data_IF_967879662212
#
_entry.id   IF_967879662212
#
_cell.length_a   1.000
_cell.length_b   1.000
_cell.length_c   1.000
_cell.angle_alpha   90.00
_cell.angle_beta   90.00
_cell.angle_gamma   90.00
#
_symmetry.space_group_name_H-M   'P 1'
#
loop_
_entity.id
_entity.type
_entity.pdbx_description
1 polymer ?
#
# COMPACT_ATOMS: atom_id res chain seq x y z
N UNK A 1 -0.69 -7.65 -15.09
CA UNK A 1 0.06 -7.02 -16.06
C UNK A 1 -0.94 -6.89 -17.22
N UNK A 2 -1.11 -8.05 -17.87
CA UNK A 2 -1.68 -8.49 -19.42
C UNK A 2 -2.99 -7.42 -19.16
N UNK A 3 -3.67 -7.00 -18.57
CA UNK A 3 -4.76 -6.40 -18.57
C UNK A 3 -4.52 -4.76 -18.42
N UNK A 4 -3.32 -4.35 -18.26
CA UNK A 4 -2.86 -2.88 -18.07
C UNK A 4 -2.10 -2.61 -19.68
N UNK A 5 -1.77 -3.45 -20.15
CA UNK A 5 -0.81 -4.09 -21.19
C UNK A 5 -2.20 -3.55 -22.61
N UNK A 6 -2.95 -4.27 -22.16
CA UNK A 6 -4.63 -4.29 -23.09
C UNK A 6 -4.90 -2.73 -23.15
N UNK A 7 -5.21 -2.18 -21.81
CA UNK A 7 -5.75 -0.55 -21.59
C UNK A 7 -4.68 0.11 -22.01
N UNK A 8 -3.29 0.05 -22.34
CA UNK A 8 -2.47 0.82 -22.53
C UNK A 8 -2.68 0.56 -23.94
N UNK A 9 -2.60 -0.14 -24.34
CA UNK A 9 -2.98 -0.31 -26.20
C UNK A 9 -4.12 0.60 -26.94
N UNK A 10 -5.28 0.69 -26.32
CA UNK A 10 -6.87 0.34 -26.27
C UNK A 10 -6.24 2.39 -26.13
N UNK A 11 -5.84 3.35 -25.19
CA UNK A 11 -5.44 4.52 -24.72
C UNK A 11 -4.86 5.08 -26.09
N UNK A 12 -3.74 4.21 -26.90
CA UNK A 12 -3.13 4.59 -28.22
C UNK A 12 -3.72 4.32 -29.40
N UNK A 13 -5.21 3.71 -29.31
CA UNK A 13 -5.46 3.00 -30.49
C UNK A 13 -5.39 2.41 -31.23
N UNK A 14 -4.06 1.27 -30.81
CA UNK A 14 -3.83 0.15 -31.08
C UNK A 14 -4.76 -1.38 -30.93
N UNK A 15 -5.02 -2.21 -31.83
CA UNK A 15 -5.17 -3.45 -31.56
C UNK A 15 -4.44 -4.62 -30.45
N UNK A 16 -4.94 -5.31 -29.69
CA UNK A 16 -4.07 -6.51 -29.05
C UNK A 16 -4.30 -8.16 -29.42
N UNK A 17 -3.46 -8.84 -29.79
CA UNK A 17 -3.63 -10.68 -29.68
C UNK A 17 -3.14 -11.02 -28.94
N UNK A 18 -4.09 -11.17 -28.05
CA UNK A 18 -3.16 -12.30 -26.99
C UNK A 18 -2.91 -13.63 -27.55
N UNK A 19 -1.41 -14.27 -27.18
CA UNK A 19 -1.29 -15.75 -26.79
C UNK A 19 -0.88 -16.48 -25.51
N UNK A 20 -1.36 -17.55 -25.54
CA UNK A 20 -0.67 -17.83 -24.47
C UNK A 20 0.48 -18.25 -24.45
N UNK A 21 1.57 -18.41 -23.80
CA UNK A 21 2.99 -18.82 -23.54
C UNK A 21 2.94 -20.13 -23.68
N UNK A 22 4.53 -20.86 -23.78
CA UNK A 22 4.85 -21.98 -24.16
C UNK A 22 4.45 -22.58 -22.28
N UNK A 23 4.54 -21.74 -21.06
CA UNK A 23 4.03 -22.23 -19.88
C UNK A 23 2.86 -21.26 -19.50
N UNK A 24 2.31 -21.92 -18.73
CA UNK A 24 0.82 -21.00 -17.67
C UNK A 24 1.12 -20.00 -17.06
N UNK A 25 2.18 -19.35 -17.06
CA UNK A 25 2.43 -18.32 -16.17
C UNK A 25 3.22 -17.73 -17.60
N UNK A 26 2.90 -17.19 -18.47
CA UNK A 26 3.53 -16.96 -19.77
C UNK A 26 2.43 -16.26 -20.49
N UNK A 27 2.41 -15.12 -21.19
CA UNK A 27 1.73 -14.72 -21.85
C UNK A 27 2.11 -13.73 -22.84
N UNK A 28 2.06 -13.79 -24.13
CA UNK A 28 1.91 -12.72 -25.28
C UNK A 28 1.42 -11.58 -25.90
N UNK A 29 1.39 -10.65 -26.34
CA UNK A 29 0.38 -9.77 -26.23
C UNK A 29 1.63 -8.71 -27.58
N UNK A 30 0.69 -9.69 -28.75
CA UNK A 30 1.25 -8.06 -30.09
C UNK A 30 0.22 -6.94 -30.17
N UNK A 31 1.19 -6.08 -30.49
CA UNK A 31 -0.20 -4.59 -30.36
C UNK A 31 0.36 -4.77 -31.68
N UNK A 32 -0.60 -4.32 -32.98
CA UNK A 32 -0.85 -3.60 -33.75
C UNK A 32 -1.95 -2.28 -33.69
N UNK A 33 -1.09 -1.47 -34.92
CA UNK A 33 -1.71 -0.12 -35.38
C UNK A 33 -2.80 -0.23 -35.70
N UNK A 34 -3.77 1.00 -36.01
CA UNK A 34 -4.90 0.73 -36.91
C UNK A 34 -4.63 0.76 -38.22
N UNK A 35 -3.38 0.70 -38.45
CA UNK A 35 -3.29 0.48 -40.15
C UNK A 35 -2.99 -0.78 -40.08
N UNK A 36 -2.71 -1.64 -39.11
CA UNK A 36 -2.24 -3.02 -39.11
C UNK A 36 -0.79 -3.26 -39.01
N UNK A 37 -0.31 -2.23 -38.76
CA UNK A 37 1.60 -2.45 -38.55
C UNK A 37 1.89 -2.52 -36.93
N UNK A 38 3.09 -3.83 -37.07
CA UNK A 38 3.17 -4.39 -35.72
C UNK A 38 3.53 -3.12 -35.25
N UNK A 39 3.49 -2.85 -33.71
CA UNK A 39 4.11 -1.74 -32.89
C UNK A 39 5.15 -3.02 -32.02
N UNK A 40 4.84 -3.31 -31.34
CA UNK A 40 5.39 -4.32 -30.28
C UNK A 40 5.17 -5.62 -30.03
N UNK A 41 6.02 -6.65 -29.37
CA UNK A 41 5.58 -7.99 -28.63
C UNK A 41 5.87 -7.85 -27.67
N UNK A 42 5.23 -7.92 -26.53
CA UNK A 42 5.35 -7.62 -25.41
C UNK A 42 4.99 -9.52 -24.65
N UNK A 43 5.93 -9.92 -24.35
CA UNK A 43 6.21 -11.21 -23.36
C UNK A 43 6.18 -10.99 -21.89
N UNK A 44 5.34 -11.35 -21.66
CA UNK A 44 4.91 -11.43 -19.74
C UNK A 44 5.32 -12.64 -18.99
N UNK A 45 6.00 -12.69 -18.19
CA UNK A 45 6.15 -13.78 -17.36
C UNK A 45 6.49 -13.63 -16.25
N UNK A 46 5.50 -14.51 -14.85
CA UNK A 46 4.66 -14.16 -13.79
C UNK A 46 5.29 -14.92 -13.07
N UNK A 47 6.15 -15.62 -12.99
CA UNK A 47 7.58 -16.77 -11.84
C UNK A 47 7.68 -16.16 -10.49
N UNK A 48 7.49 -14.92 -10.30
CA UNK A 48 7.23 -14.39 -8.88
C UNK A 48 8.05 -13.38 -8.79
N UNK A 49 8.64 -12.42 -7.56
CA UNK A 49 9.17 -11.30 -7.46
C UNK A 49 10.42 -12.01 -7.77
N UNK A 50 11.30 -12.46 -7.38
CA UNK A 50 12.40 -13.02 -7.28
C UNK A 50 13.09 -13.36 -8.95
N UNK A 51 12.29 -13.27 -9.60
CA UNK A 51 12.73 -13.54 -11.53
C UNK A 51 13.23 -12.17 -11.85
N UNK A 52 12.34 -10.86 -11.15
CA UNK A 52 12.51 -9.50 -11.90
C UNK A 52 14.20 -9.01 -11.91
N UNK A 53 14.83 -9.45 -10.99
CA UNK A 53 16.01 -8.50 -11.08
C UNK A 53 17.63 -9.58 -11.97
N UNK A 54 17.39 -10.74 -11.70
CA UNK A 54 17.59 -11.90 -12.57
C UNK A 54 17.70 -11.72 -14.11
N UNK A 55 16.24 -11.41 -14.41
CA UNK A 55 15.46 -10.85 -15.48
C UNK A 55 16.62 -9.87 -16.32
N UNK A 56 16.35 -9.10 -15.55
CA UNK A 56 17.09 -7.26 -16.05
C UNK A 56 18.66 -7.40 -16.27
N UNK A 57 18.99 -7.98 -14.93
CA UNK A 57 20.46 -8.00 -14.93
C UNK A 57 21.34 -9.13 -16.28
N UNK A 58 20.16 -10.16 -16.82
CA UNK A 58 20.72 -11.13 -18.39
C UNK A 58 19.76 -10.56 -19.55
N UNK A 59 19.52 -9.37 -19.21
CA UNK A 59 18.34 -8.51 -20.63
C UNK A 59 18.11 -9.39 -21.14
N UNK A 60 17.11 -10.45 -20.71
CA UNK A 60 15.98 -10.89 -20.77
C UNK A 60 14.58 -10.58 -20.37
N UNK A 61 14.41 -9.80 -19.32
CA UNK A 61 13.50 -8.88 -19.21
C UNK A 61 14.08 -6.98 -19.42
N UNK A 62 12.95 -6.50 -20.03
CA UNK A 62 13.50 -5.02 -20.19
C UNK A 62 12.81 -4.11 -18.83
N UNK A 63 11.74 -4.42 -18.33
CA UNK A 63 10.96 -4.70 -17.26
C UNK A 63 10.56 -5.73 -15.86
N UNK A 64 11.13 -5.06 -14.91
CA UNK A 64 10.87 -6.55 -13.87
C UNK A 64 9.64 -6.00 -13.36
N UNK A 65 9.35 -6.73 -12.80
CA UNK A 65 7.93 -6.52 -12.02
C UNK A 65 7.84 -8.03 -10.72
N UNK A 66 7.81 -6.87 -9.24
CA UNK A 66 7.25 -7.50 -7.99
C UNK A 66 6.38 -7.17 -7.02
N UNK A 67 5.74 -7.82 -6.11
CA UNK A 67 5.13 -7.84 -5.50
C UNK A 67 5.69 -7.17 -3.89
N UNK A 68 7.01 -6.68 -4.10
CA UNK A 68 7.81 -6.41 -2.72
C UNK A 68 8.67 -5.73 -2.97
N UNK A 69 9.33 -5.02 -2.30
CA UNK A 69 10.33 -4.00 -2.69
C UNK A 69 11.82 -5.19 -3.01
N UNK A 70 12.37 -4.41 -3.49
CA UNK A 70 13.86 -5.06 -4.43
C UNK A 70 14.89 -5.18 -2.50
N UNK A 71 15.24 -6.87 -1.80
CA UNK A 71 15.59 -7.33 -1.00
C UNK A 71 17.05 -6.52 -1.22
N UNK A 72 18.27 -6.07 -0.44
CA UNK A 72 19.84 -6.06 -0.12
C UNK A 72 20.29 -6.78 -0.85
N UNK A 73 19.66 -8.20 -1.04
CA UNK A 73 21.01 -9.40 -1.88
C UNK A 73 20.51 -9.17 -3.46
N UNK A 74 19.38 -8.83 -3.99
CA UNK A 74 19.03 -8.36 -4.92
C UNK A 74 19.53 -6.86 -5.69
N UNK A 75 19.88 -6.16 -4.77
CA UNK A 75 20.86 -5.02 -4.72
C UNK A 75 21.94 -4.73 -5.03
N UNK A 76 22.63 -5.95 -3.90
CA UNK A 76 24.07 -6.58 -4.35
C UNK A 76 24.57 -6.72 -5.57
N UNK A 77 23.19 -7.88 -6.27
CA UNK A 77 23.84 -8.71 -7.50
C UNK A 77 23.61 -7.60 -8.46
N UNK A 78 22.52 -6.36 -8.61
CA UNK A 78 22.64 -5.00 -9.12
C UNK A 78 24.44 -4.61 -9.02
N UNK A 79 24.30 -4.47 -8.14
CA UNK A 79 25.76 -3.35 -8.38
C UNK A 79 26.87 -4.28 -8.43
N UNK A 80 26.97 -5.80 -8.81
CA UNK A 80 27.74 -6.46 -9.43
C UNK A 80 27.71 -6.37 -10.75
N UNK A 81 26.28 -6.12 -11.30
CA UNK A 81 26.03 -6.48 -12.76
C UNK A 81 26.57 -4.60 -13.21
N UNK A 82 27.13 -3.91 -12.65
CA UNK A 82 27.04 -2.53 -13.14
C UNK A 82 25.73 -1.91 -13.28
N UNK A 83 24.59 -1.80 -12.70
CA UNK A 83 23.52 -1.48 -12.28
C UNK A 83 23.34 -0.30 -10.81
N UNK A 84 22.26 0.52 -11.36
CA UNK A 84 21.81 1.40 -10.09
C UNK A 84 20.74 0.91 -8.82
N UNK A 85 21.27 0.86 -8.07
CA UNK A 85 20.16 0.90 -7.23
C UNK A 85 18.34 1.48 -7.53
N UNK A 86 18.34 0.22 -7.90
CA UNK A 86 16.61 0.08 -8.06
C UNK A 86 15.97 1.02 -7.61
N UNK A 87 15.96 1.00 -6.17
CA UNK A 87 14.93 1.19 -5.35
C UNK A 87 15.26 2.47 -5.37
N UNK A 88 15.48 3.59 -6.20
CA UNK A 88 14.79 4.70 -6.30
C UNK A 88 14.04 5.40 -7.60
N UNK A 89 13.85 6.52 -6.83
CA UNK A 89 12.54 7.14 -7.82
C UNK A 89 12.15 6.97 -9.03
N UNK A 90 13.44 7.34 -9.64
CA UNK A 90 14.31 7.16 -11.18
C UNK A 90 13.84 5.81 -11.87
N UNK A 91 13.99 4.63 -10.90
CA UNK A 91 14.02 3.18 -11.64
C UNK A 91 12.61 2.47 -11.34
N UNK A 92 12.21 3.09 -10.02
CA UNK A 92 11.06 1.95 -9.43
C UNK A 92 10.00 2.80 -9.65
N UNK A 93 8.77 2.46 -9.90
CA UNK A 93 7.42 2.44 -9.95
C UNK A 93 6.18 1.94 -9.18
N UNK A 94 5.48 2.57 -8.28
CA UNK A 94 4.88 1.88 -7.65
C UNK A 94 2.82 2.14 -8.53
N UNK A 95 2.84 1.14 -9.28
CA UNK A 95 1.53 0.90 -10.08
C UNK A 95 0.27 0.75 -9.09
N UNK A 96 0.57 -0.09 -8.34
CA UNK A 96 -0.99 -0.12 -7.86
C UNK A 96 -0.38 -1.01 -6.27
N UNK A 97 -1.50 -0.99 -5.78
CA UNK A 97 -1.44 -1.23 -3.87
C UNK A 97 -2.48 -2.27 -3.79
N UNK A 98 -2.16 -3.07 -2.90
CA UNK A 98 -3.22 -4.89 -2.82
C UNK A 98 -3.03 -5.08 -1.00
N UNK A 99 -3.94 -5.50 -0.50
CA UNK A 99 -4.49 -5.91 0.82
C UNK A 99 -4.18 -7.26 0.57
N UNK A 100 -3.98 -8.00 2.16
CA UNK A 100 -4.40 -9.80 2.06
C UNK A 100 -5.27 -9.16 3.54
N UNK A 101 -6.82 -9.78 2.89
CA UNK A 101 -7.52 -9.78 3.77
C UNK A 101 -7.73 -11.09 5.11
N UNK A 102 -7.62 -11.11 6.44
CA UNK A 102 -8.13 -12.52 7.15
C UNK A 102 -9.47 -12.34 7.31
N UNK A 103 -10.45 -13.63 6.71
CA UNK A 103 -11.79 -13.54 6.79
C UNK A 103 -12.08 -14.69 8.05
N UNK A 104 -13.23 -14.51 8.23
CA UNK A 104 -13.79 -15.34 9.01
C UNK A 104 -15.53 -15.37 8.57
N UNK A 105 -16.31 -17.01 9.21
CA UNK A 105 -17.74 -16.54 8.78
C UNK A 105 -18.55 -15.15 9.42
N UNK A 106 -19.32 -15.16 8.54
CA UNK A 106 -20.22 -13.66 8.86
C UNK A 106 -20.90 -13.45 10.38
N UNK A 107 -21.09 -14.44 10.55
CA UNK A 107 -21.75 -14.73 11.95
C UNK A 107 -20.33 -14.45 13.05
N UNK A 108 -19.28 -14.59 13.30
CA UNK A 108 -18.30 -14.50 13.89
C UNK A 108 -18.23 -13.77 14.63
N UNK A 109 -17.99 -13.54 16.19
CA UNK A 109 -18.40 -12.69 16.78
C UNK A 109 -16.92 -12.24 17.00
N UNK A 110 -16.19 -12.32 16.23
CA UNK A 110 -14.98 -11.46 16.48
C UNK A 110 -14.80 -10.40 15.62
N UNK A 111 -14.37 -9.13 16.24
CA UNK A 111 -14.11 -8.06 14.90
C UNK A 111 -13.11 -7.86 14.47
N UNK A 112 -11.38 -8.48 15.55
CA UNK A 112 -10.13 -8.24 15.37
C UNK A 112 -9.16 -9.11 15.80
N UNK A 113 -7.91 -9.23 15.32
CA UNK A 113 -7.02 -10.15 15.74
C UNK A 113 -5.62 -9.61 15.92
N UNK A 114 -4.83 -9.90 17.01
CA UNK A 114 -3.44 -9.17 16.23
C UNK A 114 -2.30 -9.84 15.52
N UNK A 115 -1.95 -9.17 15.04
CA UNK A 115 -0.66 -10.00 14.05
C UNK A 115 -0.16 -11.30 14.50
N UNK A 116 0.69 -10.99 15.79
CA UNK A 116 0.69 -12.39 16.80
C UNK A 116 -0.27 -13.19 17.00
N UNK A 117 -1.28 -13.43 17.16
CA UNK A 117 -2.65 -14.07 17.19
C UNK A 117 -2.62 -14.66 15.63
N UNK A 118 -3.12 -13.89 14.74
CA UNK A 118 -3.38 -14.37 13.13
C UNK A 118 -1.89 -15.18 12.98
N UNK A 119 -0.76 -15.24 13.40
CA UNK A 119 0.53 -15.66 13.09
C UNK A 119 0.27 -17.29 13.76
N UNK A 120 -0.25 -17.03 15.15
CA UNK A 120 -0.03 -18.61 15.84
C UNK A 120 -0.90 -19.49 15.24
N UNK A 121 -2.24 -18.45 14.57
CA UNK A 121 -3.42 -19.49 14.43
C UNK A 121 -2.67 -20.24 13.28
N UNK A 122 -2.24 -19.53 12.60
CA UNK A 122 -1.84 -20.10 11.13
C UNK A 122 -0.67 -20.76 10.86
N UNK A 123 -0.05 -20.86 12.12
CA UNK A 123 1.05 -21.83 12.50
C UNK A 123 0.16 -23.13 13.26
N UNK A 124 -0.80 -23.03 13.67
CA UNK A 124 -1.37 -23.97 14.61
C UNK A 124 -0.89 -24.15 16.01
N UNK A 125 -0.23 -23.06 16.48
CA UNK A 125 0.22 -23.05 18.03
C UNK A 125 -0.81 -22.56 18.94
N UNK A 126 -1.73 -21.58 18.03
CA UNK A 126 -3.33 -21.33 18.76
C UNK A 126 -4.04 -22.44 17.69
N UNK A 127 -5.31 -23.71 18.09
CA UNK A 127 -5.87 -23.92 17.99
C UNK A 127 -7.47 -24.06 18.14
N UNK A 128 -7.83 -23.51 18.93
CA UNK A 128 -9.18 -23.28 19.54
C UNK A 128 -9.44 -22.06 19.67
N UNK A 129 -10.83 -21.82 19.04
CA UNK A 129 -10.94 -20.33 19.23
C UNK A 129 -11.56 -19.52 20.72
N UNK A 130 -10.94 -20.50 21.81
CA UNK A 130 -11.35 -19.95 23.30
C UNK A 130 -9.76 -19.41 23.76
N UNK A 131 -8.94 -19.64 22.54
CA UNK A 131 -7.89 -18.56 23.05
C UNK A 131 -7.08 -17.33 22.77
N UNK A 132 -8.46 -16.80 21.79
CA UNK A 132 -9.07 -15.29 21.23
C UNK A 132 -9.75 -14.94 21.48
N UNK A 133 -10.90 -15.81 22.76
CA UNK A 133 -11.93 -14.59 22.97
C UNK A 133 -13.17 -15.23 22.47
N UNK A 134 -13.40 -16.15 22.22
CA UNK A 134 -14.58 -16.97 21.45
C UNK A 134 -15.11 -18.05 22.22
N UNK A 135 -16.11 -18.60 21.92
CA UNK A 135 -16.38 -19.74 22.49
C UNK A 135 -15.59 -20.89 22.08
N UNK A 136 -15.53 -21.98 22.91
CA UNK A 136 -14.60 -22.79 22.72
C UNK A 136 -15.18 -23.55 21.30
N UNK A 137 -14.05 -23.96 19.98
CA UNK A 137 -13.93 -24.65 19.27
C UNK A 137 -12.83 -24.39 18.04
N UNK A 138 -12.46 -25.51 17.52
CA UNK A 138 -11.51 -25.88 16.78
C UNK A 138 -11.46 -24.99 15.73
N UNK A 139 -10.31 -24.53 15.72
CA UNK A 139 -10.27 -23.82 14.05
C UNK A 139 -9.91 -24.43 12.82
N UNK A 140 -10.72 -24.27 12.23
CA UNK A 140 -10.44 -24.73 10.38
C UNK A 140 -9.60 -23.81 10.09
N UNK A 141 -8.40 -24.16 9.31
CA UNK A 141 -7.43 -23.07 8.49
C UNK A 141 -7.73 -23.25 7.27
N UNK A 142 -7.98 -22.14 6.20
CA UNK A 142 -8.33 -22.35 4.86
C UNK A 142 -7.03 -20.99 4.43
N UNK A 143 -6.07 -21.31 3.68
CA UNK A 143 -5.23 -20.78 2.49
C UNK A 143 -4.88 -21.08 1.32
N UNK A 144 -4.20 -20.18 0.53
CA UNK A 144 -3.99 -19.85 -0.86
C UNK A 144 -3.21 -21.21 -1.17
N UNK A 145 -2.73 -21.73 -2.02
CA UNK A 145 -2.01 -22.60 -2.58
C UNK A 145 -0.42 -22.04 -2.41
N UNK A 146 0.98 -22.96 -2.97
CA UNK A 146 2.09 -22.42 -2.91
C UNK A 146 2.14 -21.54 -3.72
N UNK A 147 1.72 -20.73 -5.43
CA UNK A 147 1.88 -20.89 -6.51
C UNK A 147 0.53 -19.01 -6.07
N UNK A 148 0.34 -19.06 -4.95
CA UNK A 148 -0.42 -18.19 -5.19
C UNK A 148 0.04 -16.89 -4.60
N UNK A 149 0.67 -15.54 -5.17
CA UNK A 149 1.31 -14.09 -4.71
C UNK A 149 0.44 -13.72 -3.17
N UNK A 150 -0.96 -13.85 -3.06
CA UNK A 150 -1.42 -13.89 -2.26
C UNK A 150 -0.99 -14.60 -0.80
N UNK A 151 -0.84 -15.82 -1.15
CA UNK A 151 0.47 -16.96 0.03
C UNK A 151 1.43 -16.17 0.29
N UNK A 152 2.40 -15.86 -1.04
CA UNK A 152 3.69 -15.40 -0.67
C UNK A 152 3.66 -14.08 0.29
N UNK A 153 2.94 -12.98 -0.08
CA UNK A 153 2.77 -12.10 0.59
C UNK A 153 2.27 -12.00 2.03
N UNK A 154 1.44 -13.11 2.93
CA UNK A 154 0.71 -13.48 3.68
C UNK A 154 2.05 -14.30 4.94
N UNK A 155 2.74 -15.23 3.91
CA UNK A 155 3.67 -15.88 4.49
C UNK A 155 4.83 -14.88 5.03
N UNK A 156 5.26 -13.67 3.98
CA UNK A 156 6.42 -13.23 4.47
C UNK A 156 6.00 -12.11 5.25
N UNK A 157 5.11 -11.54 5.25
CA UNK A 157 4.32 -10.53 6.40
C UNK A 157 4.13 -10.86 7.83
N UNK A 158 3.55 -12.21 7.56
CA UNK A 158 2.83 -12.88 9.39
C UNK A 158 3.86 -13.82 9.15
N UNK A 159 4.16 -15.12 9.02
CA UNK A 159 5.18 -16.31 9.49
C UNK A 159 6.03 -15.98 9.27
N UNK A 160 6.89 -15.72 8.26
CA UNK A 160 8.09 -15.45 8.18
C UNK A 160 8.70 -14.78 8.55
N UNK A 161 8.38 -13.57 8.67
CA UNK A 161 8.76 -12.36 10.04
C UNK A 161 8.62 -13.23 11.16
N UNK A 162 7.89 -13.57 11.82
CA UNK A 162 7.74 -14.48 12.84
C UNK A 162 8.98 -15.75 13.16
N UNK A 163 9.65 -16.30 12.03
CA UNK A 163 9.76 -17.70 11.67
C UNK A 163 9.07 -18.94 11.95
N UNK A 164 7.72 -18.84 11.49
CA UNK A 164 6.85 -19.35 11.60
C UNK A 164 6.43 -19.96 10.47
N UNK A 165 5.62 -21.37 9.98
CA UNK A 165 5.33 -21.72 8.49
C UNK A 165 3.76 -22.16 9.15
N UNK A 166 3.24 -22.28 8.20
CA UNK A 166 1.85 -22.33 7.57
C UNK A 166 1.73 -23.77 8.15
N UNK A 167 0.52 -24.46 9.03
CA UNK A 167 0.50 -25.55 10.01
C UNK A 167 0.07 -26.63 8.49
N UNK A 168 0.35 -27.76 8.55
CA UNK A 168 0.46 -28.62 7.28
C UNK A 168 -1.10 -28.99 7.17
N UNK A 169 -1.93 -29.41 7.99
CA UNK A 169 -3.14 -29.63 7.61
C UNK A 169 -4.04 -28.65 7.52
N UNK A 170 -3.53 -27.78 7.24
CA UNK A 170 -4.20 -26.53 6.48
C UNK A 170 -5.06 -26.57 4.82
N UNK A 171 -6.33 -26.70 5.20
CA UNK A 171 -6.81 -26.85 3.58
C UNK A 171 -6.44 -25.53 2.53
N UNK A 172 -5.79 -26.13 1.87
CA UNK A 172 -5.27 -25.42 0.59
C UNK A 172 -6.43 -25.33 -0.72
N UNK A 173 -6.54 -23.62 -0.96
CA UNK A 173 -7.28 -23.51 -2.72
C UNK A 173 -6.19 -22.79 -3.53
N UNK A 174 -6.67 -23.10 -4.94
CA UNK A 174 -5.93 -22.21 -6.10
C UNK A 174 -7.18 -21.49 -6.38
N UNK A 175 -8.33 -21.06 -5.89
CA UNK A 175 -9.07 -19.65 -6.20
C UNK A 175 -9.37 -19.25 -5.11
N UNK A 176 -9.26 -18.05 -4.88
CA UNK A 176 -9.51 -17.47 -3.70
C UNK A 176 -10.94 -16.87 -3.27
N UNK A 177 -11.87 -17.08 -4.93
CA UNK A 177 -13.38 -16.61 -4.92
C UNK A 177 -13.86 -18.19 -3.65
N UNK A 178 -13.35 -19.64 -3.82
CA UNK A 178 -13.44 -20.49 -3.70
C UNK A 178 -13.33 -20.77 -2.23
N UNK A 179 -12.32 -20.40 -1.94
CA UNK A 179 -12.05 -19.87 -0.38
C UNK A 179 -12.12 -18.97 0.41
N UNK A 180 -12.66 -18.12 -0.08
CA UNK A 180 -13.79 -16.66 0.92
C UNK A 180 -15.14 -17.52 0.69
N UNK A 181 -15.60 -18.19 0.01
CA UNK A 181 -16.94 -19.32 -0.39
C UNK A 181 -17.34 -20.01 1.11
N UNK A 182 -15.59 -20.91 1.14
CA UNK A 182 -15.77 -21.62 2.22
C UNK A 182 -15.60 -21.59 3.40
N UNK A 183 -15.07 -20.42 3.65
CA UNK A 183 -14.48 -20.06 5.20
C UNK A 183 -15.76 -19.03 5.04
N UNK A 184 -16.83 -18.34 4.59
CA UNK A 184 -18.28 -18.00 5.09
C UNK A 184 -19.39 -19.04 5.24
N UNK A 185 -19.47 -20.27 4.88
CA UNK A 185 -20.08 -21.41 5.34
C UNK A 185 -19.62 -21.76 6.35
N UNK A 186 -18.19 -22.12 7.46
CA UNK A 186 -17.78 -22.81 8.25
C UNK A 186 -17.21 -21.38 9.31
N UNK A 187 -18.68 -21.45 10.53
CA UNK A 187 -18.45 -20.84 11.50
C UNK A 187 -16.92 -21.00 12.55
N UNK A 188 -16.66 -21.59 12.36
CA UNK A 188 -14.97 -21.96 12.65
C UNK A 188 -14.01 -22.05 12.05
N UNK A 189 -14.34 -21.55 10.59
CA UNK A 189 -13.27 -21.10 9.61
C UNK A 189 -12.78 -20.11 9.60
N UNK A 190 -10.91 -19.89 9.24
CA UNK A 190 -10.50 -18.73 9.41
C UNK A 190 -9.68 -18.77 7.88
N UNK A 191 -9.04 -18.20 7.19
CA UNK A 191 -8.73 -17.70 6.03
C UNK A 191 -7.96 -16.78 5.40
N UNK A 192 -7.50 -16.27 4.42
CA UNK A 192 -6.99 -14.73 3.97
C UNK A 192 -7.21 -14.91 2.15
N UNK A 193 -7.31 -13.80 1.84
CA UNK A 193 -7.27 -13.55 0.04
C UNK A 193 -6.98 -12.41 -0.05
N UNK A 194 -6.81 -11.64 -1.27
CA UNK A 194 -6.89 -10.67 -1.62
C UNK A 194 -7.85 -9.80 -1.36
N UNK A 195 -7.34 -8.50 -1.46
CA UNK A 195 -8.17 -7.58 -1.29
C UNK A 195 -9.83 -7.72 -2.12
N UNK A 196 -9.79 -7.71 -3.49
CA UNK A 196 -10.67 -7.98 -4.25
C UNK A 196 -11.77 -9.10 -4.09
N UNK A 197 -11.49 -10.17 -3.25
CA UNK A 197 -11.83 -11.32 -2.66
C UNK A 197 -12.97 -11.54 -1.69
N UNK A 198 -12.99 -10.33 -0.90
CA UNK A 198 -13.86 -11.09 0.31
C UNK A 198 -15.31 -11.94 0.62
N UNK A 199 -15.63 -11.47 -0.91
CA UNK A 199 -17.31 -11.91 -1.16
C UNK A 199 -18.00 -11.97 0.07
N UNK A 200 -18.98 -12.69 0.23
CA UNK A 200 -19.31 -13.27 1.59
C UNK A 200 -18.97 -12.95 2.99
N UNK A 201 -17.60 -13.65 3.12
CA UNK A 201 -16.77 -13.77 4.29
C UNK A 201 -16.74 -12.27 5.30
N UNK A 202 -16.44 -12.05 6.10
CA UNK A 202 -15.98 -11.38 6.88
C UNK A 202 -14.74 -11.09 7.63
N UNK A 203 -14.03 -9.85 7.11
CA UNK A 203 -13.00 -9.64 6.89
C UNK A 203 -12.68 -9.08 8.60
N UNK A 204 -11.64 -9.27 8.80
CA UNK A 204 -11.26 -8.49 10.32
C UNK A 204 -10.28 -7.45 10.72
N UNK A 205 -10.27 -6.66 11.32
CA UNK A 205 -9.19 -5.76 11.73
C UNK A 205 -8.46 -6.05 12.28
N UNK A 206 -7.13 -5.61 11.66
CA UNK A 206 -5.60 -6.27 12.57
C UNK A 206 -5.44 -5.20 13.63
N UNK A 207 -5.31 -5.77 14.87
CA UNK A 207 -5.13 -4.53 16.18
C UNK A 207 -3.55 -4.93 16.45
N UNK A 208 -3.18 -3.96 16.85
CA UNK A 208 -1.13 -3.93 17.44
C UNK A 208 -1.59 -3.89 18.87
N UNK A 209 -0.85 -4.54 19.84
CA UNK A 209 -0.89 -4.49 21.22
C UNK A 209 -0.76 -3.77 22.22
N UNK A 210 -1.02 -2.44 21.33
CA UNK A 210 -1.30 -0.92 22.43
C UNK A 210 -2.67 -1.12 21.61
N UNK A 211 -3.88 -1.63 21.06
CA UNK A 211 -4.43 -1.82 20.98
C UNK A 211 -5.59 -0.81 19.87
N UNK A 212 -4.34 -0.23 19.25
CA UNK A 212 -4.62 0.07 17.77
C UNK A 212 -4.89 -0.31 16.88
N UNK A 213 -6.07 -0.30 16.43
CA UNK A 213 -6.66 -0.99 15.19
C UNK A 213 -6.84 -0.35 13.84
N UNK A 214 -6.32 -1.31 12.76
CA UNK A 214 -6.71 -0.91 11.54
C UNK A 214 -7.40 -1.83 10.70
N UNK A 215 -8.57 -1.09 10.12
CA UNK A 215 -9.70 -1.59 9.32
C UNK A 215 -9.41 -1.88 7.75
N UNK A 216 -9.22 -3.06 7.32
CA UNK A 216 -9.18 -3.64 6.19
C UNK A 216 -9.99 -2.88 4.97
N UNK A 217 -9.72 -1.72 4.25
CA UNK A 217 -10.59 -1.09 3.73
C UNK A 217 -9.33 -0.16 3.11
N UNK A 218 -10.22 0.37 1.93
CA UNK A 218 -9.16 1.09 0.88
C UNK A 218 -8.69 2.14 1.14
N UNK A 219 -8.53 2.99 1.85
CA UNK A 219 -8.08 4.20 2.68
C UNK A 219 -7.14 3.44 3.54
N UNK A 220 -7.56 2.65 4.30
CA UNK A 220 -6.07 2.02 5.23
C UNK A 220 -4.85 1.62 4.08
N UNK A 221 -5.06 1.02 2.95
CA UNK A 221 -4.41 0.33 2.03
C UNK A 221 -3.46 1.35 1.42
N UNK A 222 -4.35 1.85 0.84
CA UNK A 222 -4.05 3.70 0.12
C UNK A 222 -2.74 4.42 1.23
N UNK A 223 -3.06 4.80 2.40
CA UNK A 223 -2.25 5.74 3.30
C UNK A 223 -0.58 4.29 3.81
N UNK A 224 -1.53 2.75 3.45
CA UNK A 224 -0.34 1.91 4.09
C UNK A 224 -0.25 1.81 5.72
N UNK A 225 -1.84 2.06 6.36
CA UNK A 225 -1.98 1.94 7.33
C UNK A 225 -2.00 0.44 7.91
N UNK A 226 -2.92 -0.12 6.83
CA UNK A 226 -3.01 -1.81 7.45
C UNK A 226 -1.89 -2.88 6.98
N UNK A 227 -2.02 -3.30 7.97
CA UNK A 227 -0.42 -3.72 8.19
C UNK A 227 -0.08 -5.28 7.70
N UNK A 228 -1.54 -5.28 6.61
CA UNK A 228 -1.19 -6.82 5.36
C UNK A 228 -1.41 -6.00 4.49
N UNK A 229 -1.18 -4.40 4.06
CA UNK A 229 -1.27 -3.99 2.40
C UNK A 229 0.75 -4.19 1.84
N UNK A 230 0.25 -4.19 0.50
CA UNK A 230 1.73 -4.30 -0.42
C UNK A 230 2.01 -3.52 -1.21
N UNK A 231 3.18 -2.61 -2.04
CA UNK A 231 3.45 -2.21 -2.94
C UNK A 231 3.78 -3.05 -4.31
N UNK A 232 2.72 -2.95 -5.34
CA UNK A 232 2.97 -3.48 -6.86
C UNK A 232 4.08 -2.59 -7.59
N UNK A 233 4.96 -3.24 -7.89
CA UNK A 233 6.30 -2.28 -8.41
C UNK A 233 6.87 -2.86 -10.11
N UNK A 234 7.25 -1.78 -10.52
CA UNK A 234 7.75 -1.73 -11.88
C UNK A 234 8.88 -1.48 -11.92
N UNK A 235 10.39 -2.00 -12.33
CA UNK A 235 11.51 -1.68 -12.26
C UNK A 235 12.27 -1.80 -13.67
N UNK A 236 12.88 -0.55 -14.36
CA UNK A 236 13.31 -0.64 -15.26
C UNK A 236 14.57 0.51 -15.29
N UNK A 237 15.87 0.44 -15.78
CA UNK A 237 16.68 1.32 -16.10
C UNK A 237 16.18 1.94 -17.11
N UNK A 238 16.40 3.48 -17.33
CA UNK A 238 15.68 4.15 -18.19
C UNK A 238 15.05 3.07 -19.80
N UNK A 239 14.76 3.48 -19.88
CA UNK A 239 14.03 3.10 -21.08
C UNK A 239 13.99 4.21 -22.46
N UNK A 240 14.84 3.97 -23.40
CA UNK A 240 14.49 5.02 -24.34
C UNK A 240 13.33 5.76 -24.70
N UNK A 241 13.77 7.23 -24.42
CA UNK A 241 11.91 7.94 -24.40
C UNK A 241 11.39 7.71 -25.83
N UNK A 242 10.18 7.79 -26.02
CA UNK A 242 9.55 7.41 -27.01
C UNK A 242 9.25 5.38 -27.45
N UNK A 243 10.09 5.18 -26.32
CA UNK A 243 9.49 3.66 -26.74
C UNK A 243 8.46 3.61 -26.24
N UNK A 244 7.81 2.34 -26.92
CA UNK A 244 6.58 1.32 -26.29
C UNK A 244 6.82 1.10 -24.64
N UNK A 245 8.09 0.67 -24.49
CA UNK A 245 8.43 0.22 -23.27
C UNK A 245 8.40 1.44 -22.24
N UNK A 246 9.14 2.61 -23.06
CA UNK A 246 9.35 4.08 -21.53
C UNK A 246 7.55 4.29 -21.73
N UNK A 247 6.55 4.70 -22.73
CA UNK A 247 5.37 4.75 -22.69
C UNK A 247 4.23 4.22 -21.80
N UNK A 248 4.49 2.80 -21.86
CA UNK A 248 4.00 2.05 -20.68
C UNK A 248 4.08 1.90 -19.54
N UNK A 249 5.44 2.22 -19.16
CA UNK A 249 6.00 2.88 -17.80
C UNK A 249 5.18 4.23 -17.16
N UNK A 250 5.01 4.91 -18.22
CA UNK A 250 3.88 6.14 -17.74
C UNK A 250 2.67 5.89 -17.63
N UNK A 251 2.19 5.30 -18.59
CA UNK A 251 0.67 4.78 -18.38
C UNK A 251 0.80 4.05 -17.29
N UNK A 252 1.18 3.40 -16.69
CA UNK A 252 1.05 1.96 -15.70
C UNK A 252 1.15 3.37 -14.13
N UNK A 253 1.70 3.91 -14.28
CA UNK A 253 1.45 5.41 -13.10
C UNK A 253 0.38 6.41 -13.26
N UNK A 254 0.05 6.24 -14.76
CA UNK A 254 -1.06 7.62 -14.81
C UNK A 254 -2.51 7.30 -14.01
N UNK A 255 -3.35 8.04 -14.25
CA UNK A 255 -4.89 8.13 -14.17
C UNK A 255 -5.35 7.58 -14.87
N UNK A 256 -5.20 6.93 -16.27
CA UNK A 256 -5.88 6.12 -17.17
C UNK A 256 -5.59 4.86 -17.02
N UNK A 257 -4.61 4.69 -16.50
CA UNK A 257 -4.78 3.17 -16.00
C UNK A 257 -5.63 2.64 -14.53
N UNK A 258 -6.08 3.62 -14.28
CA UNK A 258 -6.90 3.37 -12.91
C UNK A 258 -8.01 2.04 -13.07
N UNK A 259 -8.85 2.05 -14.15
CA UNK A 259 -9.68 1.44 -14.56
C UNK A 259 -9.33 -0.09 -14.74
N UNK A 260 -8.05 -0.44 -15.51
CA UNK A 260 -7.39 -1.61 -15.20
C UNK A 260 -6.98 -2.10 -14.68
N UNK A 261 -6.87 -1.13 -13.72
CA UNK A 261 -6.02 -1.33 -12.40
C UNK A 261 -7.34 -2.23 -11.44
N UNK A 262 -8.08 -1.30 -10.87
CA UNK A 262 -9.28 -1.53 -9.99
C UNK A 262 -9.92 -2.89 -10.96
N UNK A 263 -10.30 -3.02 -11.91
CA UNK A 263 -10.69 -4.50 -12.98
C UNK A 263 -9.65 -5.53 -12.82
N UNK A 264 -8.68 -5.14 -11.96
CA UNK A 264 -7.76 -6.38 -12.16
C UNK A 264 -7.70 -6.78 -10.21
N UNK A 265 -8.76 -6.24 -9.74
CA UNK A 265 -8.87 -6.26 -8.23
C UNK A 265 -7.92 -5.78 -7.25
N UNK A 266 -7.28 -4.81 -8.06
CA UNK A 266 -5.77 -4.23 -7.34
C UNK A 266 -6.17 -2.45 -6.90
N UNK A 267 -5.91 -2.14 -6.06
CA UNK A 267 -6.22 -0.60 -5.58
C UNK A 267 -5.07 0.04 -6.06
N UNK A 268 -5.90 0.96 -6.83
CA UNK A 268 -5.59 2.16 -7.32
C UNK A 268 -5.06 3.36 -6.31
N UNK A 269 -4.57 4.20 -6.92
CA UNK A 269 -3.60 5.23 -6.06
C UNK A 269 -3.96 7.00 -6.35
N UNK A 270 -5.56 6.73 -6.56
CA UNK A 270 -5.91 8.31 -6.35
C UNK A 270 -6.64 8.11 -5.22
N UNK A 271 -6.48 9.95 -4.71
CA UNK A 271 -6.69 10.51 -3.51
C UNK A 271 -8.11 10.19 -2.86
N UNK A 272 -8.27 9.08 -1.76
CA UNK A 272 -9.73 9.14 -0.91
C UNK A 272 -9.32 9.89 0.02
N UNK A 273 -10.69 10.37 0.40
CA UNK A 273 -10.62 11.31 1.91
C UNK A 273 -11.27 10.68 2.81
N UNK A 274 -10.98 9.96 4.09
CA UNK A 274 -11.23 9.28 5.02
C UNK A 274 -12.90 10.00 5.55
N UNK A 275 -13.65 8.53 5.76
CA UNK A 275 -14.87 9.41 6.32
C UNK A 275 -14.61 9.52 7.56
N UNK A 276 -15.58 10.84 7.92
CA UNK A 276 -15.72 12.01 9.18
C UNK A 276 -15.73 11.17 10.12
N UNK A 277 -16.57 9.92 10.77
CA UNK A 277 -16.80 8.98 11.77
C UNK A 277 -15.61 8.25 11.99
N UNK A 278 -14.74 7.64 11.22
CA UNK A 278 -13.54 7.05 10.94
C UNK A 278 -12.39 7.95 11.80
N UNK A 279 -12.58 9.06 10.79
CA UNK A 279 -11.59 10.54 11.93
C UNK A 279 -11.60 10.63 13.17
N UNK A 280 -13.13 10.96 13.66
CA UNK A 280 -13.11 11.01 15.01
C UNK A 280 -13.09 9.51 15.82
N UNK A 281 -13.51 8.42 15.44
CA UNK A 281 -12.82 7.66 15.77
C UNK A 281 -11.18 7.28 16.22
N UNK A 282 -10.53 7.58 14.83
CA UNK A 282 -8.58 7.70 15.12
C UNK A 282 -8.53 8.91 16.45
N UNK A 283 -8.92 10.14 16.31
CA UNK A 283 -9.08 10.99 17.42
C UNK A 283 -9.44 10.57 18.86
N UNK A 284 -10.43 9.53 19.31
CA UNK A 284 -10.96 8.46 20.03
C UNK A 284 -9.71 7.94 20.91
N UNK A 285 -9.42 6.94 19.81
CA UNK A 285 -8.43 6.02 19.92
C UNK A 285 -7.00 6.41 20.66
N UNK A 286 -6.49 7.47 19.44
CA UNK A 286 -5.60 8.35 20.10
C UNK A 286 -5.46 8.71 21.79
N UNK A 287 -6.63 9.18 22.21
CA UNK A 287 -7.10 9.65 23.47
C UNK A 287 -6.62 8.74 24.69
N UNK A 288 -7.21 7.41 24.26
CA UNK A 288 -7.67 6.56 24.93
C UNK A 288 -6.41 5.32 25.41
N UNK A 289 -4.87 6.06 24.50
CA UNK A 289 -4.00 5.80 24.51
C UNK A 289 -2.79 6.71 25.78
N UNK A 290 -3.73 7.27 26.63
CA UNK A 290 -3.03 8.02 27.98
C UNK A 290 -1.68 8.12 27.90
N UNK A 291 -1.01 9.00 27.01
CA UNK A 291 0.45 9.22 27.01
C UNK A 291 0.66 10.29 28.05
N UNK A 292 1.17 10.25 29.04
CA UNK A 292 1.07 11.88 30.16
C UNK A 292 1.78 12.97 29.50
N UNK A 293 2.62 12.66 28.13
CA UNK A 293 3.67 13.61 27.65
C UNK A 293 2.78 14.62 26.55
N UNK A 294 1.11 13.95 26.58
CA UNK A 294 0.57 14.76 25.46
C UNK A 294 0.32 16.12 25.42
N UNK A 295 0.72 17.04 25.14
CA UNK A 295 0.80 18.97 25.58
C UNK A 295 -0.93 18.58 25.15
N UNK A 296 -1.66 19.47 25.79
CA UNK A 296 -3.01 20.04 25.66
C UNK A 296 -3.42 20.89 24.73
N UNK A 297 -2.33 21.96 24.83
CA UNK A 297 -2.36 23.01 23.76
C UNK A 297 -2.40 22.37 22.04
N UNK A 298 -1.13 21.36 22.08
CA UNK A 298 -1.07 20.77 20.82
C UNK A 298 -2.22 19.95 20.33
N UNK A 299 -2.88 19.15 21.79
CA UNK A 299 -3.86 18.39 21.17
C UNK A 299 -5.51 19.18 20.80
N UNK A 300 -5.73 20.19 21.64
CA UNK A 300 -6.55 21.23 21.17
C UNK A 300 -6.51 21.90 20.08
N UNK A 301 -5.40 22.11 19.27
CA UNK A 301 -5.07 22.19 17.82
C UNK A 301 -5.77 21.01 17.06
N UNK A 302 -5.41 20.25 17.06
CA UNK A 302 -4.94 18.68 16.52
C UNK A 302 -6.89 18.82 16.33
N UNK A 303 -7.68 18.67 17.45
CA UNK A 303 -8.97 18.11 17.39
C UNK A 303 -9.63 19.10 16.81
N UNK A 304 -9.16 20.45 16.17
CA UNK A 304 -10.01 22.12 15.45
C UNK A 304 -9.44 21.53 14.12
N UNK A 305 -8.21 20.84 13.92
CA UNK A 305 -7.89 20.91 12.53
C UNK A 305 -8.55 19.59 12.42
N UNK A 306 -8.43 18.53 12.39
CA UNK A 306 -9.28 17.28 12.56
C UNK A 306 -10.82 17.77 12.15
N UNK A 307 -11.33 18.58 12.83
CA UNK A 307 -13.14 18.94 12.91
C UNK A 307 -13.13 19.74 11.64
N UNK A 308 -12.77 20.42 10.85
CA UNK A 308 -12.35 21.48 10.09
C UNK A 308 -11.90 20.73 8.83
N UNK A 309 -11.22 19.69 8.94
CA UNK A 309 -10.88 18.95 8.09
C UNK A 309 -11.07 17.43 7.33
N UNK A 310 -10.98 16.86 6.53
CA UNK A 310 -10.92 15.78 5.81
C UNK A 310 -9.59 15.64 5.60
N UNK A 311 -9.15 14.18 6.45
CA UNK A 311 -7.38 13.55 5.77
C UNK A 311 -7.72 12.95 4.42
N UNK A 312 -6.85 13.43 3.78
CA UNK A 312 -6.64 12.28 2.38
C UNK A 312 -5.88 11.09 2.34
N UNK A 313 -5.80 10.12 2.13
CA UNK A 313 -5.02 9.04 1.71
C UNK A 313 -3.71 9.04 1.25
N UNK A 314 -3.25 10.40 0.71
CA UNK A 314 -1.67 10.47 1.03
C UNK A 314 -0.95 11.02 1.86
N UNK A 315 0.04 10.06 1.94
CA UNK A 315 0.71 9.88 3.36
C UNK A 315 2.51 9.74 3.26
N UNK A 316 3.12 10.67 3.69
CA UNK A 316 4.85 10.59 3.19
C UNK A 316 5.09 10.10 4.55
N UNK A 317 6.07 9.06 4.19
CA UNK A 317 7.04 8.70 5.39
C UNK A 317 8.29 8.59 5.32
N UNK A 318 8.83 8.70 6.59
CA UNK A 318 10.46 9.15 6.60
C UNK A 318 11.31 7.73 7.20
N UNK A 319 12.15 8.00 6.67
CA UNK A 319 13.24 6.90 7.23
C UNK A 319 13.63 7.72 8.34
N UNK A 320 14.37 6.79 9.46
CA UNK A 320 15.03 7.32 10.88
C UNK A 320 16.21 8.26 10.44
N UNK A 321 15.94 9.53 10.66
CA UNK A 321 17.31 10.40 9.98
C UNK A 321 17.53 11.09 8.39
N UNK A 322 16.40 10.70 7.83
CA UNK A 322 15.93 11.01 6.53
C UNK A 322 15.13 12.09 6.37
N UNK A 323 15.08 12.68 5.29
CA UNK A 323 14.21 13.45 4.69
C UNK A 323 13.98 13.31 2.99
N UNK A 324 14.59 12.12 2.64
CA UNK A 324 14.39 11.75 1.35
C UNK A 324 12.82 11.17 1.22
N UNK A 325 12.26 11.21 -0.05
CA UNK A 325 11.00 10.35 -0.37
C UNK A 325 11.18 9.22 -1.30
N UNK A 326 10.02 7.89 -0.79
CA UNK A 326 10.46 6.87 -1.83
C UNK A 326 9.18 7.31 -2.97
N UNK A 327 9.14 6.29 -3.40
CA UNK A 327 9.55 6.67 -5.29
C UNK A 327 7.28 7.34 -5.19
N UNK A 328 7.06 6.26 -4.22
CA UNK A 328 5.39 6.28 -4.08
C UNK A 328 4.68 8.12 -3.17
N UNK A 329 5.69 8.22 -2.53
CA UNK A 329 5.77 9.53 -1.84
C UNK A 329 6.07 10.81 -3.69
N UNK A 330 6.62 10.21 -4.07
CA UNK A 330 7.02 11.08 -5.31
C UNK A 330 6.10 11.22 -6.15
N UNK A 331 5.01 10.74 -6.19
CA UNK A 331 4.06 10.20 -7.39
C UNK A 331 2.63 10.85 -6.45
N UNK A 332 2.86 10.57 -5.15
CA UNK A 332 1.80 11.28 -4.33
C UNK A 332 2.01 13.40 -4.10
N UNK A 333 3.09 13.25 -4.36
CA UNK A 333 3.91 15.00 -4.51
C UNK A 333 3.39 15.56 -6.07
N UNK A 334 3.28 14.80 -6.65
CA UNK A 334 2.95 15.12 -8.26
C UNK A 334 1.24 14.79 -8.15
N UNK A 335 0.81 14.16 -7.92
CA UNK A 335 -0.70 13.97 -7.46
C UNK A 335 -1.63 15.24 -6.80
N UNK A 336 -0.71 15.41 -5.48
CA UNK A 336 -0.96 16.91 -4.92
C UNK A 336 -0.68 17.96 -5.52
N UNK A 337 0.18 18.35 -6.20
CA UNK A 337 1.05 19.29 -6.79
C UNK A 337 0.00 20.09 -7.69
N UNK A 338 -0.62 18.66 -9.05
CA UNK A 338 -2.13 18.80 -9.79
C UNK A 338 -3.00 19.31 -9.15
N UNK A 339 -3.49 19.22 -8.02
CA UNK A 339 -4.57 19.52 -7.05
C UNK A 339 -4.70 20.88 -6.53
N UNK A 340 -3.09 21.10 -5.96
CA UNK A 340 -3.14 22.75 -5.91
C UNK A 340 -3.30 23.46 -7.28
N UNK A 341 -2.41 23.38 -8.36
CA UNK A 341 -2.93 24.41 -9.36
C UNK A 341 -4.52 23.82 -9.97
N UNK A 342 -4.57 22.85 -9.62
CA UNK A 342 -6.30 22.98 -9.92
C UNK A 342 -7.00 23.83 -8.92
N UNK A 343 -6.74 23.88 -7.87
CA UNK A 343 -6.95 25.25 -6.10
C UNK A 343 -6.94 26.50 -7.22
N UNK A 344 -5.65 26.67 -7.22
CA UNK A 344 -5.44 27.87 -8.05
C UNK A 344 -6.21 28.74 -8.70
N UNK A 345 -6.04 27.86 -10.05
CA UNK A 345 -6.79 28.32 -11.43
C UNK A 345 -8.54 28.60 -11.21
N UNK A 346 -8.86 27.64 -10.22
CA UNK A 346 -10.52 27.54 -10.27
C UNK A 346 -10.63 28.57 -8.92
N UNK A 347 -9.71 29.14 -8.57
CA UNK A 347 -9.75 29.77 -6.70
C UNK A 347 -11.10 29.23 -6.30
N UNK A 348 -10.70 27.70 -5.83
CA UNK A 348 -11.59 27.09 -5.15
C UNK A 348 -10.94 27.96 -3.65
N UNK A 349 -12.22 28.23 -2.54
CA UNK A 349 -12.03 28.36 -1.18
C UNK A 349 -11.54 26.98 -0.63
N UNK A 350 -10.50 26.23 -1.53
CA UNK A 350 -10.28 24.80 -0.06
C UNK A 350 -8.97 25.39 0.50
N UNK A 351 -8.47 24.46 1.64
CA UNK A 351 -7.07 24.62 1.82
C UNK A 351 -6.51 23.61 1.73
N UNK A 352 -5.08 23.30 1.68
CA UNK A 352 -4.60 22.33 1.62
C UNK A 352 -3.92 22.14 2.98
N UNK A 353 -4.15 21.35 4.01
CA UNK A 353 -3.03 21.16 5.14
C UNK A 353 -1.75 20.08 5.56
N UNK A 354 -0.59 20.69 5.38
CA UNK A 354 0.19 19.08 5.58
C UNK A 354 0.28 18.99 7.17
N UNK A 355 -0.34 18.24 7.78
CA UNK A 355 0.05 17.61 9.20
C UNK A 355 1.09 16.64 9.55
N UNK A 356 2.36 17.00 10.35
CA UNK A 356 3.36 16.01 10.46
C UNK A 356 3.51 15.12 11.51
N UNK A 357 3.58 14.49 11.92
CA UNK A 357 3.72 13.44 13.04
C UNK A 357 5.10 12.68 13.39
N UNK A 358 5.51 12.32 14.40
CA UNK A 358 6.92 11.54 14.62
C UNK A 358 6.19 10.25 15.47
N UNK A 359 7.04 9.48 15.68
CA UNK A 359 7.15 8.31 16.91
C UNK A 359 7.15 8.74 17.93
N UNK A 360 7.00 8.48 19.12
CA UNK A 360 6.96 8.07 21.00
C UNK A 360 8.67 8.71 21.56
N UNK A 361 9.50 8.31 20.49
CA UNK A 361 10.86 8.78 21.04
C UNK A 361 10.58 10.19 21.40
N UNK A 362 11.73 10.31 22.17
CA UNK A 362 11.96 12.12 22.84
C UNK A 362 10.96 12.70 23.63
N UNK A 363 11.85 13.83 23.90
CA UNK A 363 10.48 14.57 24.25
C UNK A 363 9.38 15.34 23.44
N UNK A 364 8.23 16.36 23.62
CA UNK A 364 7.27 16.32 22.63
C UNK A 364 7.93 17.51 21.43
N UNK A 365 7.93 18.57 22.66
CA UNK A 365 8.29 19.75 21.74
C UNK A 365 9.86 19.78 20.83
N UNK A 366 10.81 18.89 20.97
CA UNK A 366 11.31 18.53 19.56
C UNK A 366 10.99 17.81 18.45
N UNK A 367 10.15 16.83 18.83
CA UNK A 367 9.41 16.21 17.92
C UNK A 367 8.09 17.03 17.36
N UNK A 368 7.45 18.10 17.80
CA UNK A 368 6.61 18.68 17.38
C UNK A 368 7.42 19.61 16.65
N UNK A 369 8.74 20.42 17.14
CA UNK A 369 9.37 21.06 15.72
C UNK A 369 9.90 20.12 14.59
N UNK A 370 10.57 19.02 14.43
CA UNK A 370 10.43 18.03 13.58
C UNK A 370 9.44 17.85 12.56
N UNK A 371 8.09 17.68 13.17
CA UNK A 371 6.82 16.96 12.72
C UNK A 371 6.43 18.19 11.77
N UNK A 372 7.27 19.33 12.04
CA UNK A 372 6.38 20.80 11.38
C UNK A 372 7.62 20.92 10.21
N UNK A 373 8.95 21.08 10.56
CA UNK A 373 10.03 20.92 9.60
C UNK A 373 9.69 19.52 8.10
N UNK A 374 9.08 18.26 8.63
CA UNK A 374 9.02 17.61 7.44
C UNK A 374 7.20 18.29 6.81
N UNK A 375 6.74 18.39 7.33
CA UNK A 375 5.79 19.27 6.74
C UNK A 375 5.63 20.25 5.66
N UNK A 376 6.65 21.33 6.23
CA UNK A 376 7.08 22.40 5.28
C UNK A 376 8.17 21.53 4.25
N UNK A 377 9.33 20.72 4.57
CA UNK A 377 9.94 20.19 3.59
C UNK A 377 8.50 19.53 2.40
N UNK A 378 7.46 18.81 2.91
CA UNK A 378 6.63 18.59 1.84
C UNK A 378 5.87 19.15 1.04
N UNK A 379 5.48 20.73 1.83
CA UNK A 379 5.12 21.90 1.44
C UNK A 379 5.88 22.57 0.22
N UNK A 380 7.16 22.42 0.55
CA UNK A 380 7.96 23.03 -0.50
C UNK A 380 8.43 22.26 -1.67
N UNK A 381 7.92 21.01 -1.74
CA UNK A 381 8.11 20.19 -2.87
C UNK A 381 7.34 20.24 -3.57
N UNK A 382 5.58 19.91 -3.26
CA UNK A 382 4.24 20.87 -3.22
C UNK A 382 4.57 22.03 -4.43
N UNK A 383 5.26 22.75 -3.65
CA UNK A 383 4.39 24.31 -4.63
C UNK A 383 5.89 24.21 -5.71
N UNK A 384 6.96 23.88 -5.45
CA UNK A 384 7.87 23.95 -6.68
C UNK A 384 7.51 22.65 -7.91
N UNK A 385 6.55 21.64 -7.99
CA UNK A 385 6.18 21.20 -8.57
C UNK A 385 4.44 21.33 -9.10
N UNK A 386 3.79 22.54 -8.90
CA UNK A 386 3.03 22.77 -9.05
C UNK A 386 2.78 23.58 -10.28
N UNK A 387 3.89 24.16 -10.68
CA UNK A 387 4.22 25.00 -11.83
C UNK A 387 3.67 26.55 -11.88
N UNK A 388 2.52 26.86 -10.50
CA UNK A 388 1.75 28.02 -10.70
C UNK A 388 2.30 28.59 -9.64
N UNK A 389 2.54 30.11 -9.30
CA UNK A 389 2.48 30.80 -8.07
C UNK A 389 1.61 30.29 -7.06
N UNK A 390 1.86 29.89 -6.17
CA UNK A 390 0.87 29.21 -4.73
C UNK A 390 0.73 30.23 -3.94
N UNK A 391 -0.31 30.72 -4.00
CA UNK A 391 -0.83 31.80 -2.73
C UNK A 391 -0.08 31.13 -0.86
N UNK A 392 0.59 31.81 -0.40
CA UNK A 392 1.00 31.26 1.03
C UNK A 392 -0.22 30.33 1.93
N UNK A 393 -1.32 31.38 1.76
CA UNK A 393 -2.70 30.58 2.64
C UNK A 393 -2.93 29.58 2.23
N UNK A 394 -2.82 29.06 1.01
CA UNK A 394 -3.12 27.65 0.57
C UNK A 394 -2.96 26.51 0.85
N UNK A 395 -1.47 26.31 1.24
CA UNK A 395 -1.30 25.02 1.89
C UNK A 395 -0.81 25.22 3.20
N UNK A 396 -1.24 25.15 4.26
CA UNK A 396 -0.85 25.49 5.85
C UNK A 396 -0.07 23.61 6.09
N UNK A 397 0.62 24.01 7.06
CA UNK A 397 1.63 23.04 7.91
C UNK A 397 1.88 23.08 9.20
N UNK A 398 1.47 22.34 9.64
CA UNK A 398 1.24 21.81 11.38
C UNK A 398 2.27 20.81 11.64
N UNK A 399 2.59 20.86 12.86
CA UNK A 399 3.65 19.63 13.48
C UNK A 399 3.11 19.30 15.14
N UNK A 400 2.87 18.29 15.09
CA UNK A 400 1.86 17.56 16.23
C UNK A 400 3.19 16.83 17.14
N UNK A 401 3.98 16.74 16.66
CA UNK A 401 5.05 15.55 17.46
C UNK A 401 4.02 14.54 17.37
N UNK A 402 4.18 13.16 18.65
CA UNK A 402 3.79 11.87 18.85
C UNK A 402 2.49 11.54 18.76
N UNK A 403 1.42 12.60 18.50
CA UNK A 403 -0.12 12.21 18.85
C UNK A 403 -0.36 11.67 17.73
N UNK A 404 -1.66 11.19 17.92
CA UNK A 404 -2.09 10.66 16.66
C UNK A 404 -1.69 9.42 16.16
N UNK A 405 -1.38 8.57 16.68
CA UNK A 405 -0.46 7.51 16.45
C UNK A 405 -1.04 6.60 14.92
N UNK A 406 -0.56 5.81 13.85
CA UNK A 406 -1.19 5.01 13.45
C UNK A 406 -1.09 3.54 13.39
N UNK A 407 0.14 3.14 14.10
CA UNK A 407 0.75 1.69 14.70
C UNK A 407 1.21 2.00 16.20
N UNK A 408 1.50 0.79 17.02
CA UNK A 408 2.67 1.24 17.89
C UNK A 408 3.52 1.42 18.22
N UNK A 409 4.16 1.86 19.55
CA UNK A 409 5.07 2.42 18.82
C UNK A 409 6.17 1.36 19.54
N UNK A 410 5.86 0.73 19.57
CA UNK A 410 6.93 -1.16 20.94
C UNK A 410 7.91 -1.51 19.53
N UNK A 411 7.30 -1.65 18.19
CA UNK A 411 8.35 -2.19 17.06
C UNK A 411 8.70 -0.87 16.03
N UNK A 412 9.96 -1.29 15.61
CA UNK A 412 10.57 0.01 14.30
C UNK A 412 9.51 0.13 13.51
N UNK A 413 8.60 -0.94 12.84
CA UNK A 413 7.73 -1.29 11.73
C UNK A 413 6.88 0.13 12.29
N UNK A 414 5.96 -0.01 13.08
CA UNK A 414 4.92 1.13 14.05
C UNK A 414 5.54 2.28 13.98
N UNK A 415 7.03 2.61 14.64
CA UNK A 415 8.06 3.60 14.91
C UNK A 415 7.63 4.42 13.06
N UNK A 416 8.08 3.56 12.78
CA UNK A 416 7.93 3.83 10.74
C UNK A 416 6.88 4.51 10.19
N UNK A 417 5.43 3.65 10.70
CA UNK A 417 4.23 4.59 10.28
C UNK A 417 4.33 5.64 10.58
N UNK A 418 4.00 6.08 12.10
CA UNK A 418 4.43 6.91 12.93
C UNK A 418 4.98 8.38 12.61
N UNK A 419 5.91 7.82 11.41
CA UNK A 419 7.24 9.27 11.30
C UNK A 419 6.51 9.83 10.13
N UNK A 420 5.53 10.08 9.89
CA UNK A 420 4.72 10.74 8.90
C UNK A 420 4.12 11.71 8.66
N UNK A 421 4.01 12.55 7.31
CA UNK A 421 3.11 13.94 7.00
C UNK A 421 1.93 13.03 6.53
N UNK A 422 0.85 13.50 6.69
CA UNK A 422 -0.89 13.24 6.52
C UNK A 422 -0.90 14.82 5.70
N UNK A 423 -2.05 14.39 4.49
CA UNK A 423 -2.70 15.77 3.94
C UNK A 423 -3.88 15.86 3.92
N UNK A 424 -4.58 16.74 4.58
CA UNK A 424 -5.65 16.90 4.65
C UNK A 424 -6.48 18.14 3.96
N UNK A 425 -7.77 18.12 3.54
CA UNK A 425 -8.71 18.94 3.09
C UNK A 425 -9.53 19.72 3.78
N UNK A 426 -9.71 21.12 3.95
CA UNK A 426 -10.50 22.15 4.78
C UNK A 426 -10.90 22.68 3.67
#
# INVERSE_FOLDING_TARGET
MPSLVEAYAASIGASVMRKAGDDPEQVELQLTSRAGTPLALIDIRAHGSGTAVPGLISGKATIGMASRPITDKEVEALNKAGWPDLRSPAFERVVALDGVLVLVAPDNPLTNLTMDQIAAIFAGTIGDWVDVGRAPGPIHIYARDNKSGTYDTFNALVLAARKLALRKDAKRFESSEDLSDEVSRDPDGIGFVGFAYQRNAKALDITGGCGISSAPNTFNVKSEEYPLSRRLFLYAKEAPKGTIADDLLRYAVSMDARTSITGSGYIDQEVELLDRREQMMRLADSLALNDARIDPVALKELALDIKSSRRMSTTFRFALGSSQLDSKSVLDIARLARFVQFLVERREPRTLVLAGFTDSIGDFAPNAALSLARAKQVRDTIVREAKVPVPANLIVTRGYGPLLPTSCNDAEDGRHKNRRVESWLR
#
